data_IF_703389672063
#
_entry.id   IF_703389672063
#
_cell.length_a   1.000
_cell.length_b   1.000
_cell.length_c   1.000
_cell.angle_alpha   90.00
_cell.angle_beta   90.00
_cell.angle_gamma   90.00
#
_symmetry.space_group_name_H-M   'P 1'
#
loop_
_entity.id
_entity.type
_entity.pdbx_description
1 polymer ?
#
# COMPACT_ATOMS: atom_id res chain seq x y z
N UNK A 1 -2.39 -0.27 17.56
CA UNK A 1 -2.32 -1.93 17.31
C UNK A 1 -3.77 -1.72 16.04
N UNK A 2 -3.37 -2.89 15.19
CA UNK A 2 -4.25 -3.19 14.04
C UNK A 2 -5.79 -2.64 14.42
N UNK A 3 -6.27 -3.49 15.63
CA UNK A 3 -8.01 -3.31 16.27
C UNK A 3 -8.26 -1.83 16.28
N UNK A 4 -6.79 -0.88 16.82
CA UNK A 4 -7.36 0.38 16.77
C UNK A 4 -7.47 1.19 15.54
N UNK A 5 -6.66 0.74 14.74
CA UNK A 5 -5.80 1.58 13.55
C UNK A 5 -7.42 1.49 12.53
N UNK A 6 -8.36 0.17 12.27
CA UNK A 6 -9.41 0.09 11.75
C UNK A 6 -10.73 0.57 12.26
N UNK A 7 -10.52 0.96 13.85
CA UNK A 7 -11.43 1.74 14.42
C UNK A 7 -12.10 2.95 14.90
N UNK A 8 -10.64 3.34 14.91
CA UNK A 8 -10.24 4.80 16.07
C UNK A 8 -9.72 5.69 14.79
N UNK A 9 -8.82 5.19 14.02
CA UNK A 9 -7.90 5.68 12.49
C UNK A 9 -8.39 7.25 12.22
N UNK A 10 -7.72 7.94 12.16
CA UNK A 10 -7.93 9.24 11.22
C UNK A 10 -7.72 9.07 9.60
N UNK A 11 -8.30 9.09 8.81
CA UNK A 11 -7.77 9.03 7.05
C UNK A 11 -6.78 10.13 6.87
N UNK A 12 -6.19 9.37 6.16
CA UNK A 12 -5.04 10.30 5.61
C UNK A 12 -3.81 11.01 7.14
N UNK A 13 -4.23 10.20 8.19
CA UNK A 13 -3.08 10.53 9.31
C UNK A 13 -1.93 9.54 9.20
N UNK A 14 -0.89 9.73 8.65
CA UNK A 14 0.47 8.78 9.66
C UNK A 14 -0.15 7.72 10.65
N UNK A 15 -0.04 6.70 10.46
CA UNK A 15 -0.01 5.87 11.42
C UNK A 15 1.04 4.64 11.98
N UNK A 16 1.48 3.99 12.94
CA UNK A 16 2.18 3.65 13.24
C UNK A 16 1.60 2.10 13.89
N UNK A 17 1.77 0.89 13.46
CA UNK A 17 0.99 -0.48 13.59
C UNK A 17 2.10 -1.40 13.94
N UNK A 18 1.72 -2.29 14.62
CA UNK A 18 3.08 -3.54 14.85
C UNK A 18 1.76 -4.46 14.82
N UNK A 19 2.52 -5.94 13.95
CA UNK A 19 1.78 -7.07 14.00
C UNK A 19 2.80 -7.87 13.20
N UNK A 20 2.42 -9.19 12.73
CA UNK A 20 2.62 -9.99 12.16
C UNK A 20 2.36 -9.57 10.31
N UNK A 21 3.04 -9.89 9.63
CA UNK A 21 2.43 -9.44 8.38
C UNK A 21 2.36 -11.06 7.79
N UNK A 22 0.64 -10.95 7.01
CA UNK A 22 1.11 -12.37 5.87
C UNK A 22 0.88 -12.09 5.01
N UNK A 23 1.53 -12.35 3.74
CA UNK A 23 1.43 -12.10 2.65
C UNK A 23 0.03 -12.90 2.26
N UNK A 24 -0.63 -11.97 1.60
CA UNK A 24 -2.53 -12.65 1.19
C UNK A 24 -2.30 -12.55 -0.37
N UNK A 25 -1.62 -11.45 -1.45
CA UNK A 25 -2.02 -11.11 -2.25
C UNK A 25 -0.61 -10.40 -2.86
N UNK A 26 -0.19 -10.44 -4.51
CA UNK A 26 0.63 -9.48 -5.15
C UNK A 26 -0.10 -8.99 -6.36
N UNK A 27 -0.21 -8.11 -6.34
CA UNK A 27 -0.84 -7.37 -7.76
C UNK A 27 -0.18 -6.37 -8.76
N UNK A 28 -0.41 -6.17 -9.42
CA UNK A 28 0.23 -5.63 -10.63
C UNK A 28 -0.70 -4.33 -11.76
N UNK A 29 -0.71 -3.67 -11.53
CA UNK A 29 -2.13 -2.50 -12.05
C UNK A 29 -1.45 -1.68 -13.00
N UNK A 30 -1.79 -1.64 -14.34
CA UNK A 30 -1.43 -0.70 -15.37
C UNK A 30 -2.45 0.42 -14.86
N UNK A 31 -1.83 1.87 -14.70
CA UNK A 31 -2.17 2.76 -14.18
C UNK A 31 -2.30 4.22 -15.81
N UNK A 32 -1.38 3.86 -16.77
CA UNK A 32 -1.47 4.78 -17.78
C UNK A 32 -0.24 4.67 -18.47
N UNK A 33 -0.19 5.77 -19.38
CA UNK A 33 1.02 6.22 -19.78
C UNK A 33 1.41 7.50 -19.98
N UNK A 34 2.71 7.57 -20.06
CA UNK A 34 3.57 9.01 -20.00
C UNK A 34 3.92 9.33 -21.46
N UNK A 35 3.36 10.37 -22.34
CA UNK A 35 4.03 10.15 -23.42
C UNK A 35 5.57 11.41 -23.20
N UNK A 36 6.33 11.23 -23.67
CA UNK A 36 7.71 11.91 -23.40
C UNK A 36 7.78 12.73 -24.75
N UNK A 37 8.35 13.87 -25.55
CA UNK A 37 8.76 14.38 -26.51
C UNK A 37 10.58 14.22 -26.42
N UNK A 38 10.37 13.72 -27.35
CA UNK A 38 12.38 13.69 -27.56
C UNK A 38 12.16 14.38 -28.98
N UNK A 39 13.53 15.26 -28.63
CA UNK A 39 13.91 16.00 -30.32
C UNK A 39 14.90 15.59 -30.15
N UNK A 40 15.61 15.36 -31.72
CA UNK A 40 16.69 14.92 -31.97
C UNK A 40 16.73 15.88 -33.38
N UNK A 41 17.81 17.01 -33.37
CA UNK A 41 17.52 17.86 -34.25
C UNK A 41 16.51 18.70 -34.80
N UNK A 42 16.05 18.90 -35.69
CA UNK A 42 14.89 19.59 -35.77
C UNK A 42 13.27 18.22 -35.87
N UNK A 43 13.61 17.13 -35.59
CA UNK A 43 12.30 16.46 -35.49
C UNK A 43 12.00 15.88 -34.27
N UNK A 44 10.55 16.12 -33.73
CA UNK A 44 10.32 15.41 -32.96
C UNK A 44 9.73 14.41 -32.58
N UNK A 45 9.60 13.45 -31.81
CA UNK A 45 9.13 12.44 -31.80
C UNK A 45 8.60 11.89 -30.73
N UNK A 46 7.87 11.22 -29.95
CA UNK A 46 7.22 10.77 -28.75
C UNK A 46 7.53 9.59 -28.58
N UNK A 47 7.81 9.01 -27.12
CA UNK A 47 7.95 8.09 -26.84
C UNK A 47 6.67 7.46 -25.65
N UNK A 48 6.34 6.64 -25.41
CA UNK A 48 5.01 5.96 -24.94
C UNK A 48 5.81 4.79 -23.46
N UNK A 49 5.39 5.85 -22.41
CA UNK A 49 5.81 5.05 -21.39
C UNK A 49 4.98 4.61 -20.42
N UNK A 50 4.90 3.34 -20.49
CA UNK A 50 4.35 2.87 -19.37
C UNK A 50 4.10 2.94 -18.48
N UNK A 51 3.12 3.37 -17.22
CA UNK A 51 3.02 3.25 -15.80
C UNK A 51 2.38 1.93 -15.22
N UNK A 52 3.04 0.97 -14.22
CA UNK A 52 2.53 0.24 -13.89
C UNK A 52 2.94 0.31 -12.05
N UNK A 53 2.06 -0.02 -11.08
CA UNK A 53 2.21 -0.24 -10.35
C UNK A 53 2.25 -1.52 -10.11
N UNK A 54 2.79 -1.84 -8.74
CA UNK A 54 3.32 -3.53 -8.04
C UNK A 54 3.28 -2.98 -6.78
N UNK A 55 2.66 -3.75 -6.13
CA UNK A 55 2.35 -4.22 -4.48
C UNK A 55 2.08 -5.11 -3.90
N UNK A 56 2.49 -6.19 -2.74
CA UNK A 56 1.85 -6.97 -1.85
C UNK A 56 1.21 -6.14 -1.07
N UNK A 57 0.01 -7.19 -1.02
CA UNK A 57 -1.25 -6.78 0.05
C UNK A 57 -1.26 -8.18 1.71
N UNK A 58 -0.94 -7.29 2.63
CA UNK A 58 -0.36 -8.16 3.56
C UNK A 58 -1.77 -8.68 4.27
N UNK A 59 -2.03 -9.38 5.18
CA UNK A 59 -2.98 -9.27 6.20
C UNK A 59 -2.01 -8.95 7.51
N UNK A 60 -2.03 -7.77 8.35
CA UNK A 60 -1.30 -7.32 9.63
C UNK A 60 -2.30 -8.27 10.49
N UNK A 61 -1.62 -8.92 11.96
CA UNK A 61 -2.51 -9.63 12.54
C UNK A 61 -1.80 -9.43 14.10
N UNK A 62 -2.90 -8.52 14.54
CA UNK A 62 -2.40 -8.16 16.55
C UNK A 62 -2.02 -9.54 17.31
N UNK A 63 -1.01 -8.94 17.86
CA UNK A 63 -0.68 -10.66 18.87
C UNK A 63 -1.87 -10.78 20.02
N UNK A 64 -2.63 -9.80 20.04
CA UNK A 64 -3.44 -10.26 21.73
C UNK A 64 -5.00 -9.66 21.26
N UNK A 65 -5.03 -9.69 19.84
CA UNK A 65 -6.66 -9.83 19.59
C UNK A 65 -6.21 -10.39 18.09
N UNK A 66 -7.65 -11.19 17.83
CA UNK A 66 -8.11 -11.98 16.60
C UNK A 66 -8.28 -11.11 15.41
N UNK A 67 -8.19 -9.48 15.51
CA UNK A 67 -8.11 -8.30 14.10
C UNK A 67 -7.44 -8.57 13.57
N UNK A 68 -7.62 -8.64 12.39
CA UNK A 68 -6.88 -8.24 10.75
C UNK A 68 -6.71 -7.07 10.56
N UNK A 69 -5.19 -6.13 9.98
CA UNK A 69 -5.87 -4.47 8.75
C UNK A 69 -5.11 -5.07 8.08
N UNK A 70 -5.37 -4.69 6.98
CA UNK A 70 -4.63 -4.76 5.15
C UNK A 70 -3.79 -3.96 5.67
N UNK A 71 -2.17 -4.51 4.94
CA UNK A 71 -1.11 -3.64 4.59
C UNK A 71 -1.46 -3.50 2.86
N UNK A 72 -1.11 -2.14 2.36
CA UNK A 72 -0.32 -2.29 0.76
C UNK A 72 1.47 -2.06 1.41
N UNK A 73 2.14 -2.78 0.43
CA UNK A 73 3.82 -2.40 0.47
C UNK A 73 3.94 -2.26 -0.93
N UNK A 74 4.63 -1.21 -1.51
CA UNK A 74 4.72 -1.02 -3.08
C UNK A 74 5.60 -2.09 -3.15
N UNK A 75 5.96 -3.23 -4.26
CA UNK A 75 6.96 -3.67 -5.03
C UNK A 75 8.08 -3.40 -5.12
N UNK A 76 9.02 -3.04 -5.19
CA UNK A 76 10.40 -2.71 -4.99
C UNK A 76 11.38 -2.55 -3.85
N UNK A 77 10.93 -2.93 -2.70
CA UNK A 77 11.29 -3.15 -1.44
C UNK A 77 11.45 -4.81 -0.94
N UNK A 78 12.10 -5.18 -0.49
CA UNK A 78 11.83 -6.76 -0.23
C UNK A 78 10.42 -7.14 0.40
N UNK A 79 10.00 -8.51 0.56
CA UNK A 79 8.86 -8.92 0.93
C UNK A 79 8.74 -8.56 2.58
N UNK A 80 7.79 -8.64 3.27
CA UNK A 80 8.53 -8.25 4.54
C UNK A 80 7.91 -9.44 5.37
N UNK A 81 8.72 -9.99 6.60
CA UNK A 81 9.18 -11.20 7.03
C UNK A 81 8.12 -11.04 7.84
N UNK A 82 7.54 -12.68 7.70
CA UNK A 82 6.56 -13.16 8.69
C UNK A 82 7.04 -13.35 10.31
N UNK A 83 7.26 -12.13 10.39
CA UNK A 83 7.54 -11.98 12.35
C UNK A 83 7.34 -10.71 12.57
N UNK A 84 7.30 -10.88 13.91
CA UNK A 84 6.49 -9.51 14.81
C UNK A 84 7.94 -7.75 13.61
N UNK A 85 6.57 -7.02 13.21
CA UNK A 85 7.06 -5.65 12.38
C UNK A 85 6.77 -4.60 13.25
N UNK A 86 7.16 -3.37 12.97
CA UNK A 86 6.49 -2.31 13.47
C UNK A 86 6.16 -1.78 11.60
N UNK A 87 5.34 -1.20 11.18
CA UNK A 87 4.55 -0.87 9.72
C UNK A 87 4.56 0.49 10.41
N UNK A 88 5.08 1.85 9.73
CA UNK A 88 4.82 3.39 9.62
C UNK A 88 3.68 3.54 7.87
N UNK A 89 2.94 4.05 7.68
CA UNK A 89 2.38 4.64 6.87
C UNK A 89 1.33 5.21 7.28
N UNK A 90 0.59 5.64 5.89
CA UNK A 90 -0.64 6.63 5.88
C UNK A 90 -1.93 5.54 5.59
N UNK A 91 -3.03 6.21 6.49
CA UNK A 91 -4.37 5.24 6.39
C UNK A 91 -5.10 5.75 5.33
N UNK A 92 -5.45 4.84 4.51
CA UNK A 92 -6.21 5.00 3.39
C UNK A 92 -7.85 4.64 3.56
N UNK A 93 -8.81 5.18 2.99
CA UNK A 93 -9.99 3.82 2.52
C UNK A 93 -10.03 3.27 1.39
N UNK A 94 -10.50 1.86 2.15
CA UNK A 94 -10.91 1.16 1.14
C UNK A 94 -11.72 1.08 0.50
N UNK A 95 -12.66 0.98 -0.55
CA UNK A 95 -14.05 1.70 -1.42
C UNK A 95 -13.83 0.34 -2.20
N UNK A 96 -14.98 -0.69 -1.98
CA UNK A 96 -15.23 -1.83 -2.66
C UNK A 96 -15.47 -1.35 -4.25
N UNK A 97 -16.06 -0.06 -4.21
CA UNK A 97 -16.60 0.22 -5.40
C UNK A 97 -16.11 1.83 -5.65
N UNK A 98 -15.89 2.64 -7.34
CA UNK A 98 -15.45 3.76 -7.14
C UNK A 98 -17.07 4.77 -7.30
N UNK A 99 -18.04 4.37 -6.99
CA UNK A 99 -19.14 5.07 -6.82
C UNK A 99 -19.58 5.25 -5.16
N UNK A 100 -19.01 4.18 -4.27
CA UNK A 100 -19.20 3.81 -3.00
C UNK A 100 -19.04 5.67 -2.33
N UNK A 101 -19.85 6.21 -1.60
CA UNK A 101 -20.06 7.03 -1.16
C UNK A 101 -18.80 7.53 0.44
N UNK A 102 -19.01 6.08 0.72
CA UNK A 102 -18.60 6.08 2.48
C UNK A 102 -17.61 4.40 2.21
N UNK A 103 -16.03 4.72 2.58
CA UNK A 103 -15.46 3.49 2.24
C UNK A 103 -16.22 2.68 3.63
N UNK A 104 -16.08 1.48 3.32
CA UNK A 104 -16.40 0.11 4.44
C UNK A 104 -15.35 -0.33 5.17
N UNK A 105 -13.94 0.02 4.57
CA UNK A 105 -12.64 -0.40 5.41
C UNK A 105 -11.59 0.69 4.93
N UNK A 106 -10.71 0.69 6.16
CA UNK A 106 -9.40 1.25 6.14
C UNK A 106 -8.31 0.34 5.91
N UNK A 107 -6.98 0.64 5.20
CA UNK A 107 -5.89 0.16 4.31
C UNK A 107 -4.92 1.02 5.54
N UNK A 108 -3.32 0.36 5.58
CA UNK A 108 -2.36 1.20 5.40
C UNK A 108 -1.46 0.92 4.37
N UNK A 109 -1.07 2.34 3.80
CA UNK A 109 -0.57 2.04 2.88
C UNK A 109 1.05 2.65 3.57
N UNK A 110 2.04 1.42 3.90
CA UNK A 110 2.90 1.22 4.27
C UNK A 110 4.02 2.11 3.69
N UNK A 111 4.88 2.56 3.97
CA UNK A 111 5.65 3.56 3.68
C UNK A 111 7.25 3.19 4.47
N UNK A 112 7.53 3.13 5.17
CA UNK A 112 8.25 2.09 6.42
C UNK A 112 8.35 0.80 7.56
N UNK A 113 8.93 0.13 7.05
CA UNK A 113 9.26 -1.00 8.58
C UNK A 113 9.96 -1.57 9.13
N UNK A 114 10.36 -1.98 9.85
CA UNK A 114 11.63 -2.60 11.49
C UNK A 114 11.43 -3.82 11.62
N UNK A 115 12.24 -4.40 11.90
CA UNK A 115 12.16 -5.38 12.53
C UNK A 115 11.90 -5.38 14.07
N UNK A 116 11.37 -6.17 15.02
CA UNK A 116 11.40 -6.32 16.34
C UNK A 116 12.10 -7.45 16.39
N UNK A 117 13.59 -7.20 17.19
CA UNK A 117 14.23 -8.11 17.45
C UNK A 117 14.37 -8.36 19.39
#
# INVERSE_FOLDING_TARGET
MPSEAGSKGIIAANTIITGIPKLTTSKTDFIGFILVPIMIGNVTTFSLIPLIEIYDVYELRDENSSQSFLIAHSKGTNKLPEKIIIVAGVLKELKANKNEKKASKMFLEAVYHMGIN
#
